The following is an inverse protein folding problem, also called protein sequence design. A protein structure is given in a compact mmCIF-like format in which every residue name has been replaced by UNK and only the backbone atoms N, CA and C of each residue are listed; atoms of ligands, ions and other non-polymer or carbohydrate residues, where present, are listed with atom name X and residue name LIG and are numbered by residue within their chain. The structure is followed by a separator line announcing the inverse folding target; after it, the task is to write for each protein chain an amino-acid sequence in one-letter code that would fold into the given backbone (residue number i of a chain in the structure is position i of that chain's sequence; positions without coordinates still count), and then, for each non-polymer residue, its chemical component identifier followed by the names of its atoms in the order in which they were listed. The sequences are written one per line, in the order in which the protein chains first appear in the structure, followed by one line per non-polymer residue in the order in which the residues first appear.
data_IF_428212855890
#
_entry.id   IF_428212855890
#
_cell.length_a   1.000
_cell.length_b   1.000
_cell.length_c   1.000
_cell.angle_alpha   90.00
_cell.angle_beta   90.00
_cell.angle_gamma   90.00
#
_symmetry.space_group_name_H-M   'P 1'
#
loop_
_entity.id
_entity.type
_entity.pdbx_description
1 polymer ?
#
# COMPACT_ATOMS: atom_id res chain seq x y z
N UNK A 1 3.56 7.48 -9.52
CA UNK A 1 4.24 8.24 -8.37
C UNK A 1 5.29 7.20 -7.86
N UNK A 2 6.35 7.05 -7.29
CA UNK A 2 8.03 6.27 -6.85
C UNK A 2 6.87 6.52 -5.24
N UNK A 3 7.10 5.28 -4.81
CA UNK A 3 7.03 4.38 -3.05
C UNK A 3 8.74 3.83 -3.26
N UNK A 4 9.62 4.25 -2.20
CA UNK A 4 10.62 3.85 -2.08
C UNK A 4 10.76 2.50 -0.57
N UNK A 5 10.80 1.41 -0.83
CA UNK A 5 10.18 0.38 0.26
C UNK A 5 11.86 0.33 0.70
N UNK A 6 12.85 0.33 0.00
CA UNK A 6 14.26 0.08 0.18
C UNK A 6 15.33 1.38 0.16
N UNK A 7 16.38 0.73 0.58
CA UNK A 7 17.61 1.99 0.33
C UNK A 7 17.58 2.09 -1.35
N UNK A 8 17.88 1.29 -2.59
CA UNK A 8 18.20 0.87 -3.42
C UNK A 8 16.84 0.36 -4.34
N UNK A 9 15.59 0.35 -3.87
CA UNK A 9 14.28 -0.40 -4.23
C UNK A 9 13.15 0.79 -4.35
N UNK A 10 12.97 1.11 -5.62
CA UNK A 10 11.63 1.99 -5.83
C UNK A 10 10.53 1.49 -6.35
N UNK A 11 9.42 1.50 -6.22
CA UNK A 11 8.28 1.15 -6.68
C UNK A 11 7.27 1.95 -7.05
N UNK A 12 6.69 1.53 -7.95
CA UNK A 12 5.63 2.22 -8.89
C UNK A 12 4.39 2.46 -8.53
N UNK A 13 3.16 3.48 -8.40
CA UNK A 13 1.81 3.48 -7.83
C UNK A 13 1.43 4.27 -8.65
N UNK A 14 -0.17 4.06 -9.15
CA UNK A 14 -0.75 4.99 -9.72
C UNK A 14 -1.16 5.74 -9.00
N UNK A 15 -2.50 6.64 -9.22
CA UNK A 15 -2.55 7.50 -8.76
C UNK A 15 -4.14 6.95 -7.74
N UNK A 16 -4.68 6.06 -8.36
CA UNK A 16 -6.10 5.40 -7.54
C UNK A 16 -5.40 4.50 -6.81
N UNK A 17 -4.02 4.01 -6.50
CA UNK A 17 -3.24 3.10 -5.58
C UNK A 17 -2.96 4.15 -4.40
N UNK A 18 -2.87 5.64 -4.88
CA UNK A 18 -1.80 6.42 -4.05
C UNK A 18 -3.41 6.90 -2.93
N UNK A 19 -4.54 6.81 -3.41
CA UNK A 19 -5.86 7.54 -3.06
C UNK A 19 -6.13 6.87 -2.38
N UNK A 20 -6.24 4.80 -2.23
CA UNK A 20 -6.41 4.46 -1.52
C UNK A 20 -5.54 4.19 -0.24
N UNK A 21 -4.56 4.28 -0.47
CA UNK A 21 -3.28 4.22 0.98
C UNK A 21 -3.75 5.91 1.88
N UNK A 22 -4.07 6.67 0.90
CA UNK A 22 -4.67 7.70 2.20
C UNK A 22 -5.84 7.32 3.29
N UNK A 23 -6.71 6.64 2.29
CA UNK A 23 -7.88 6.20 2.71
C UNK A 23 -7.76 5.39 4.00
N UNK A 24 -6.84 4.59 3.72
CA UNK A 24 -6.36 3.07 4.88
C UNK A 24 -5.25 3.80 5.33
N UNK A 25 -4.64 4.85 5.51
CA UNK A 25 -2.83 4.77 6.27
C UNK A 25 -3.36 4.91 7.68
N UNK A 26 -3.69 5.48 8.12
CA UNK A 26 -4.01 5.05 9.95
C UNK A 26 -3.79 3.79 10.19
N UNK A 27 -5.07 2.96 9.86
CA UNK A 27 -5.31 1.73 10.98
C UNK A 27 -5.41 0.58 9.81
N UNK A 28 -5.25 -0.46 10.60
CA UNK A 28 -5.21 -1.89 9.87
C UNK A 28 -6.60 -1.87 9.58
N UNK A 29 -6.73 -2.73 8.36
CA UNK A 29 -8.47 -2.83 7.96
C UNK A 29 -8.39 -4.80 7.28
N UNK A 30 -9.22 -5.10 7.30
CA UNK A 30 -9.65 -6.50 6.72
C UNK A 30 -10.18 -6.75 5.10
N UNK A 31 -10.04 -7.73 4.53
CA UNK A 31 -10.33 -8.09 3.44
C UNK A 31 -11.66 -7.94 3.12
N UNK A 32 -12.35 -8.64 4.29
CA UNK A 32 -13.72 -8.51 4.60
C UNK A 32 -14.80 -7.38 3.94
N UNK A 33 -13.81 -6.38 4.72
CA UNK A 33 -14.50 -4.65 4.82
C UNK A 33 -14.22 -3.75 3.98
N UNK A 34 -13.33 -4.24 2.89
CA UNK A 34 -13.28 -3.52 1.32
C UNK A 34 -14.60 -4.29 0.19
N UNK A 35 -14.77 -2.99 -0.97
CA UNK A 35 -15.58 -3.66 -2.33
C UNK A 35 -14.64 -4.66 -2.84
N UNK A 36 -14.53 -5.59 -3.53
CA UNK A 36 -14.17 -6.62 -4.36
C UNK A 36 -13.29 -6.15 -5.16
N UNK A 37 -13.40 -4.73 -5.70
CA UNK A 37 -12.10 -4.32 -6.91
C UNK A 37 -11.22 -3.74 -5.33
N UNK A 38 -10.98 -2.71 -4.56
CA UNK A 38 -10.03 -2.71 -3.31
C UNK A 38 -9.60 -3.65 -2.73
N UNK A 39 -9.63 -4.72 -2.48
CA UNK A 39 -9.32 -6.21 -2.29
C UNK A 39 -8.09 -6.27 -3.15
N UNK A 40 -8.25 -6.14 -5.12
CA UNK A 40 -7.10 -6.54 -5.59
C UNK A 40 -6.23 -5.36 -5.61
N UNK A 41 -6.69 -4.09 -5.41
CA UNK A 41 -5.87 -2.94 -4.94
C UNK A 41 -5.04 -3.34 -3.79
N UNK A 42 -5.18 -4.00 -2.78
CA UNK A 42 -4.80 -4.11 -1.22
C UNK A 42 -3.69 -5.44 -1.61
N UNK A 43 -3.98 -6.43 -2.12
CA UNK A 43 -3.17 -7.73 -2.89
C UNK A 43 -2.18 -6.81 -3.91
N UNK A 44 -2.89 -6.25 -4.52
CA UNK A 44 -1.36 -5.90 -5.45
C UNK A 44 -0.23 -4.78 -4.88
N UNK A 45 -0.82 -3.94 -3.94
CA UNK A 45 -0.12 -3.16 -3.21
C UNK A 45 0.74 -4.07 -2.02
N UNK A 46 0.40 -5.07 -1.23
CA UNK A 46 1.23 -6.08 -0.76
C UNK A 46 2.23 -6.90 -1.28
N UNK A 47 1.59 -7.18 -2.82
CA UNK A 47 2.98 -7.80 -3.48
C UNK A 47 3.71 -6.72 -3.54
N UNK A 48 3.45 -5.38 -3.78
CA UNK A 48 4.60 -4.54 -4.41
C UNK A 48 5.32 -4.36 -3.14
N UNK A 49 4.81 -4.81 -1.34
CA UNK A 49 5.66 -4.64 -0.37
C UNK A 49 5.43 -2.97 0.36
N UNK A 50 4.00 -2.65 -0.16
CA UNK A 50 3.68 -1.46 0.21
C UNK A 50 2.83 -1.29 1.30
N UNK A 51 2.13 -2.65 1.15
CA UNK A 51 1.39 -3.04 2.45
C UNK A 51 1.63 -4.76 3.18
N UNK A 52 1.84 -3.96 4.55
CA UNK A 52 2.11 -5.58 5.01
C UNK A 52 0.56 -6.45 5.05
N UNK A 53 0.31 -8.01 4.74
CA UNK A 53 -0.61 -8.97 4.82
C UNK A 53 -0.29 -9.64 6.16
N UNK A 54 -0.97 -10.36 6.51
CA UNK A 54 -1.01 -11.41 7.71
C UNK A 54 -2.65 -12.07 7.78
N UNK A 55 -2.48 -13.29 7.41
CA UNK A 55 -3.54 -13.89 7.39
C UNK A 55 -4.16 -14.82 9.02
N UNK A 56 -5.63 -14.56 8.86
CA UNK A 56 -5.81 -14.57 10.05
C UNK A 56 -7.19 -15.63 10.21
N UNK A 57 -8.18 -16.21 10.79
CA UNK A 57 -8.64 -17.40 10.75
C UNK A 57 -9.97 -16.89 9.85
N UNK A 58 -10.04 -15.78 9.77
CA UNK A 58 -11.48 -14.70 9.24
C UNK A 58 -11.07 -14.03 8.19
N UNK A 59 -10.14 -14.10 7.70
CA UNK A 59 -9.76 -13.31 6.39
C UNK A 59 -8.37 -12.95 6.35
N UNK A 60 -8.20 -12.29 5.81
CA UNK A 60 -6.74 -11.49 5.53
C UNK A 60 -6.77 -9.65 6.17
N UNK A 61 -5.86 -9.29 6.73
CA UNK A 61 -5.84 -8.08 7.53
C UNK A 61 -4.71 -7.02 6.77
N UNK A 62 -4.95 -6.56 6.13
CA UNK A 62 -3.83 -5.54 5.81
C UNK A 62 -3.04 -4.19 6.35
N UNK A 63 -2.23 -3.77 6.67
CA UNK A 63 -1.56 -2.74 7.42
C UNK A 63 -0.66 -2.24 6.76
N UNK A 64 -0.32 -0.58 6.65
CA UNK A 64 0.59 0.50 5.87
C UNK A 64 2.04 -0.37 6.20
N UNK A 65 3.07 -0.12 5.45
CA UNK A 65 4.31 -0.96 5.78
C UNK A 65 5.45 0.92 6.64
N UNK A 66 5.04 0.66 7.68
CA UNK A 66 5.64 1.70 8.26
C UNK A 66 7.45 1.93 8.24
N UNK A 67 7.84 1.23 7.32
CA UNK A 67 9.37 1.21 6.51
C UNK A 67 10.01 1.81 4.98
N UNK A 68 8.44 2.43 4.55
CA UNK A 68 8.24 3.04 3.13
C UNK A 68 8.43 4.86 3.15
N UNK A 69 9.07 5.05 2.14
CA UNK A 69 9.10 6.37 1.98
C UNK A 69 8.45 7.21 0.88
N UNK A 70 7.39 8.31 0.85
CA UNK A 70 6.74 8.09 -0.31
C UNK A 70 8.00 9.36 -0.71
N UNK A 71 8.46 8.88 -1.92
CA UNK A 71 9.55 10.34 -2.97
C UNK A 71 8.56 10.76 -3.62
N UNK A 72 8.53 12.45 -2.81
CA UNK A 72 8.24 13.27 -4.49
C UNK A 72 9.39 13.38 -5.18
N UNK A 73 9.45 13.60 -6.23
CA UNK A 73 10.81 13.95 -7.05
C UNK A 73 10.28 15.47 -6.74
N UNK A 74 10.84 15.81 -6.08
CA UNK A 74 11.19 17.65 -6.21
C UNK A 74 11.46 17.61 -7.59
N UNK A 75 10.88 18.92 -8.18
CA UNK A 75 11.33 19.41 -9.94
C UNK A 75 12.60 19.67 -9.02
N UNK A 76 13.86 19.11 -9.49
CA UNK A 76 14.84 19.27 -9.60
C UNK A 76 15.10 21.07 -10.70
N UNK A 77 14.65 21.95 -9.95
CA UNK A 77 15.08 23.49 -10.57
C UNK A 77 16.63 23.29 -11.21
#
# INVERSE_FOLDING_TARGET
MYVQIAPRCRVWITDTQLDFIKTHRDHPFRNTDLHPLEVDIAKQLADKSILVRKKLDTGVQYALNRRIRFVQDADKK
#
